data_IF_821739327971
#
_entry.id   IF_821739327971
#
_cell.length_a   1.000
_cell.length_b   1.000
_cell.length_c   1.000
_cell.angle_alpha   90.00
_cell.angle_beta   90.00
_cell.angle_gamma   90.00
#
_symmetry.space_group_name_H-M   'P 1'
#
loop_
_entity.id
_entity.type
_entity.pdbx_description
1 polymer ?
#
# COMPACT_ATOMS: atom_id res chain seq x y z
N UNK A 1 5.53 18.87 13.12
CA UNK A 1 6.06 19.39 11.58
C UNK A 1 6.29 20.70 11.05
N UNK A 2 7.61 20.83 10.26
CA UNK A 2 7.37 22.49 9.77
C UNK A 2 5.93 22.42 8.80
N UNK A 3 5.79 23.32 8.11
CA UNK A 3 4.40 23.41 7.03
C UNK A 3 4.96 22.55 5.76
N UNK A 4 6.34 22.71 5.69
CA UNK A 4 7.04 22.19 4.01
C UNK A 4 6.58 20.39 4.36
N UNK A 5 6.98 20.17 5.61
CA UNK A 5 6.98 18.47 5.85
C UNK A 5 5.51 17.88 5.82
N UNK A 6 4.70 18.83 6.39
CA UNK A 6 3.45 18.88 6.25
C UNK A 6 2.81 18.29 4.95
N UNK A 7 3.04 19.74 3.78
CA UNK A 7 2.79 19.43 2.51
C UNK A 7 3.26 18.36 1.77
N UNK A 8 4.55 18.36 2.04
CA UNK A 8 5.15 17.09 1.47
C UNK A 8 4.43 15.61 1.70
N UNK A 9 3.94 15.20 3.25
CA UNK A 9 3.21 14.14 3.56
C UNK A 9 1.99 14.54 2.96
N UNK A 10 1.25 15.50 2.83
CA UNK A 10 -0.05 15.16 1.75
C UNK A 10 0.43 15.00 0.62
N UNK A 11 0.90 15.50 -0.08
CA UNK A 11 1.82 15.46 -1.32
C UNK A 11 1.67 13.76 -1.78
N UNK A 12 2.74 13.45 -1.01
CA UNK A 12 2.81 11.93 -1.41
C UNK A 12 1.27 11.17 -0.96
N UNK A 13 0.33 11.46 0.20
CA UNK A 13 -0.59 10.72 0.29
C UNK A 13 -1.65 10.89 -0.97
N UNK A 14 -1.75 11.79 -1.37
CA UNK A 14 -2.49 12.40 -2.68
C UNK A 14 -2.08 11.54 -3.78
N UNK A 15 -0.65 11.72 -3.94
CA UNK A 15 -0.22 10.56 -5.16
C UNK A 15 -0.61 8.98 -4.76
N UNK A 16 -0.30 8.73 -3.85
CA UNK A 16 -0.42 6.79 -2.94
C UNK A 16 -1.83 6.92 -3.22
N UNK A 17 -2.74 7.44 -2.78
CA UNK A 17 -3.99 7.57 -2.92
C UNK A 17 -4.85 7.46 -4.50
N UNK A 18 -3.95 8.26 -5.10
CA UNK A 18 -4.39 8.15 -6.86
C UNK A 18 -3.73 6.65 -7.50
N UNK A 19 -3.40 6.20 -6.61
CA UNK A 19 -3.05 4.90 -7.42
C UNK A 19 -3.84 3.92 -7.55
N UNK A 20 -4.94 4.10 -6.94
CA UNK A 20 -6.36 3.23 -7.11
C UNK A 20 -6.89 3.36 -7.57
N UNK A 21 -7.51 4.92 -8.53
CA UNK A 21 -8.07 4.90 -9.69
C UNK A 21 -7.05 4.28 -10.90
N UNK A 22 -6.50 4.92 -10.95
CA UNK A 22 -5.31 3.97 -11.63
C UNK A 22 -5.36 2.51 -12.44
N UNK A 23 -5.14 2.15 -11.07
CA UNK A 23 -5.26 0.60 -10.86
C UNK A 23 -6.69 0.10 -11.22
N UNK A 24 -7.96 0.92 -11.24
CA UNK A 24 -9.49 0.48 -12.16
C UNK A 24 -9.11 0.83 -13.15
N UNK A 25 -8.63 1.34 -13.59
CA UNK A 25 -8.52 1.86 -15.39
C UNK A 25 -7.18 0.80 -16.18
N UNK A 26 -6.51 0.98 -15.49
CA UNK A 26 -5.89 0.01 -15.80
C UNK A 26 -5.54 -1.75 -15.77
N UNK A 27 -5.78 -2.29 -14.74
CA UNK A 27 -5.77 -3.42 -14.75
C UNK A 27 -6.83 -4.48 -15.31
N UNK A 28 -7.89 -4.01 -15.71
CA UNK A 28 -9.21 -4.57 -16.24
C UNK A 28 -8.88 -5.12 -18.13
N UNK A 29 -7.84 -4.22 -18.27
CA UNK A 29 -7.29 -4.20 -19.60
C UNK A 29 -6.22 -5.22 -19.89
N UNK A 30 -4.75 -4.44 -18.82
CA UNK A 30 -3.49 -5.61 -19.03
C UNK A 30 -3.71 -6.97 -17.93
N UNK A 31 -4.96 -6.90 -17.17
CA UNK A 31 -4.91 -7.97 -16.32
C UNK A 31 -3.72 -7.54 -14.64
N UNK A 32 -3.69 -7.75 -13.67
CA UNK A 32 -2.97 -7.61 -12.97
C UNK A 32 -1.62 -7.97 -12.63
N UNK A 33 -0.81 -8.81 -13.27
CA UNK A 33 0.20 -9.22 -13.19
C UNK A 33 1.23 -8.38 -14.49
N UNK A 34 0.43 -8.12 -15.67
CA UNK A 34 1.15 -7.62 -16.81
C UNK A 34 0.97 -6.17 -16.13
N UNK A 35 0.02 -5.56 -15.84
CA UNK A 35 0.45 -3.94 -15.35
C UNK A 35 1.05 -3.66 -14.38
N UNK A 36 1.53 -4.83 -13.35
CA UNK A 36 2.34 -4.62 -12.66
C UNK A 36 3.58 -4.36 -12.89
N UNK A 37 4.00 -5.77 -13.95
CA UNK A 37 5.17 -5.40 -14.28
C UNK A 37 5.57 -4.75 -15.27
N UNK A 38 5.20 -3.90 -16.11
CA UNK A 38 5.26 -2.62 -16.64
C UNK A 38 5.21 -1.44 -15.79
N UNK A 39 4.49 -1.03 -14.84
CA UNK A 39 4.67 -0.09 -13.59
C UNK A 39 5.88 -0.70 -12.91
N UNK A 40 6.28 -1.92 -12.50
CA UNK A 40 7.71 -2.22 -12.02
C UNK A 40 9.14 -1.51 -13.17
N UNK A 41 9.01 -2.48 -14.35
CA UNK A 41 9.94 -1.87 -15.00
C UNK A 41 10.01 -0.29 -15.38
N UNK A 42 8.81 0.73 -15.52
CA UNK A 42 9.31 2.04 -15.38
C UNK A 42 10.28 2.33 -14.33
N UNK A 43 9.23 2.19 -12.81
CA UNK A 43 9.67 2.41 -11.51
C UNK A 43 11.11 2.19 -11.48
N UNK A 44 11.59 1.04 -11.80
CA UNK A 44 13.03 0.53 -11.60
C UNK A 44 13.64 1.16 -13.13
N UNK A 45 13.46 1.93 -13.98
CA UNK A 45 14.21 2.39 -14.47
C UNK A 45 14.94 3.94 -13.98
N UNK A 46 13.65 4.44 -13.25
CA UNK A 46 13.87 5.55 -13.01
C UNK A 46 14.91 5.53 -11.47
N UNK A 47 14.02 4.65 -10.60
CA UNK A 47 15.19 4.50 -9.32
C UNK A 47 16.68 3.66 -8.94
N UNK A 48 16.56 2.92 -10.38
CA UNK A 48 17.58 2.32 -10.45
C UNK A 48 19.00 2.83 -10.26
N UNK A 49 19.19 4.00 -11.04
CA UNK A 49 20.41 4.91 -10.95
C UNK A 49 20.53 5.93 -9.83
N UNK A 50 19.63 5.76 -9.30
CA UNK A 50 19.49 7.16 -7.67
C UNK A 50 19.83 5.90 -6.77
N UNK A 51 20.14 4.66 -6.54
CA UNK A 51 20.42 3.86 -5.53
C UNK A 51 21.90 3.96 -5.69
N UNK A 52 22.72 3.99 -4.14
CA UNK A 52 24.15 3.86 -4.03
C UNK A 52 24.33 2.07 -4.25
N UNK A 53 24.54 1.54 -5.51
CA UNK A 53 24.91 0.14 -5.00
C UNK A 53 26.30 0.32 -4.79
N UNK A 54 26.65 -0.52 -3.69
CA UNK A 54 27.96 -1.11 -3.09
C UNK A 54 28.19 -2.66 -3.42
N UNK A 55 29.43 -3.30 -3.32
CA UNK A 55 29.38 -4.60 -2.97
C UNK A 55 28.54 -5.32 -2.18
N UNK A 56 28.81 -4.90 -1.03
CA UNK A 56 28.38 -5.20 0.34
C UNK A 56 26.53 -4.98 0.38
N UNK A 57 26.24 -4.30 -0.52
CA UNK A 57 24.63 -4.38 -1.18
C UNK A 57 24.11 -5.82 -1.82
N UNK A 58 25.07 -5.77 -2.99
CA UNK A 58 24.91 -7.13 -3.85
C UNK A 58 24.67 -8.17 -2.68
N UNK A 59 25.93 -8.50 -2.30
CA UNK A 59 25.68 -9.74 -1.06
C UNK A 59 24.47 -9.64 0.05
N UNK A 60 23.46 -8.41 -0.46
CA UNK A 60 21.80 -8.61 0.21
C UNK A 60 20.98 -9.61 -0.83
N UNK A 61 21.29 -9.29 -1.72
CA UNK A 61 20.20 -9.64 -2.83
C UNK A 61 19.11 -10.90 -2.27
N UNK A 62 19.32 -11.79 -1.76
CA UNK A 62 18.66 -12.66 -1.39
C UNK A 62 16.94 -11.88 -0.18
N UNK A 63 17.88 -10.90 0.53
CA UNK A 63 16.82 -10.29 1.30
C UNK A 63 15.78 -9.07 0.37
N UNK A 64 16.35 -8.24 -0.14
CA UNK A 64 16.12 -7.64 -1.31
C UNK A 64 15.55 -8.18 -2.17
N UNK A 65 15.38 -9.91 -2.60
CA UNK A 65 14.53 -10.40 -3.43
C UNK A 65 13.41 -10.45 -2.71
N UNK A 66 13.37 -11.08 -1.64
CA UNK A 66 12.77 -11.53 -0.50
C UNK A 66 11.28 -10.16 -0.01
N UNK A 67 11.94 -9.06 0.17
CA UNK A 67 11.32 -7.71 0.31
C UNK A 67 10.50 -7.21 -0.84
N UNK A 68 10.84 -7.96 -1.67
CA UNK A 68 10.22 -7.62 -3.04
C UNK A 68 9.20 -8.24 -3.51
N UNK A 69 9.13 -9.59 -3.23
CA UNK A 69 8.42 -10.21 -2.84
C UNK A 69 6.97 -9.66 -2.43
N UNK A 70 7.26 -9.58 -0.70
CA UNK A 70 6.25 -9.56 -0.36
C UNK A 70 6.12 -8.18 0.62
N UNK A 71 6.61 -7.12 -0.38
CA UNK A 71 6.16 -5.65 -0.17
C UNK A 71 5.94 -5.49 -1.70
N UNK A 72 6.16 -5.97 -2.64
CA UNK A 72 6.30 -5.03 -3.77
C UNK A 72 5.11 -5.97 -4.96
N UNK A 73 6.02 -6.90 -4.78
CA UNK A 73 5.57 -8.18 -6.29
C UNK A 73 3.79 -8.56 -6.05
N UNK A 74 3.70 -9.31 -4.61
CA UNK A 74 2.53 -9.91 -4.45
C UNK A 74 1.67 -8.92 -3.86
N UNK A 75 2.07 -7.77 -3.42
CA UNK A 75 0.76 -6.58 -2.64
C UNK A 75 0.21 -5.85 -3.80
N UNK A 76 1.07 -5.23 -4.89
CA UNK A 76 0.46 -4.71 -6.18
C UNK A 76 -0.18 -5.68 -6.99
N UNK A 77 0.36 -6.83 -7.19
CA UNK A 77 -0.95 -7.84 -7.85
C UNK A 77 -2.08 -7.75 -7.37
N UNK A 78 -2.06 -8.36 -6.04
CA UNK A 78 -3.35 -8.39 -4.80
C UNK A 78 -3.76 -7.31 -5.30
N UNK A 79 -3.70 -6.07 -4.85
CA UNK A 79 -4.14 -4.85 -5.17
C UNK A 79 -5.19 -4.62 -6.55
N UNK A 80 -4.23 -4.77 -7.64
CA UNK A 80 -4.76 -4.97 -8.85
C UNK A 80 -5.53 -5.18 -9.20
N UNK A 81 -5.55 -6.86 -9.13
CA UNK A 81 -6.67 -8.04 -8.61
C UNK A 81 -7.67 -7.63 -7.55
N UNK A 82 -7.75 -6.84 -6.78
CA UNK A 82 -8.62 -6.39 -6.09
C UNK A 82 -9.16 -5.70 -6.94
N UNK A 83 -8.94 -4.47 -7.38
CA UNK A 83 -9.68 -3.46 -8.33
C UNK A 83 -10.38 -3.99 -9.21
N UNK A 84 -10.37 -5.16 -9.69
CA UNK A 84 -11.38 -5.77 -10.75
C UNK A 84 -12.96 -6.19 -10.10
N UNK A 85 -13.01 -6.27 -8.60
CA UNK A 85 -13.60 -6.44 -8.23
C UNK A 85 -14.52 -5.78 -7.18
N UNK A 86 -13.41 -4.64 -6.96
CA UNK A 86 -13.90 -3.35 -5.53
C UNK A 86 -13.67 -2.13 -6.40
N UNK A 87 -14.04 -1.10 -5.89
CA UNK A 87 -13.61 0.00 -6.10
C UNK A 87 -12.44 0.40 -5.69
N UNK A 88 -11.99 1.64 -6.21
CA UNK A 88 -10.66 2.01 -5.70
C UNK A 88 -10.77 2.67 -4.33
N UNK A 89 -11.38 3.48 -3.93
CA UNK A 89 -11.97 3.48 -2.63
C UNK A 89 -12.03 2.85 -1.78
N UNK A 90 -12.59 1.98 -1.92
CA UNK A 90 -12.67 0.55 -1.22
C UNK A 90 -11.76 -0.01 -0.52
N UNK A 91 -10.19 -0.32 -1.63
CA UNK A 91 -9.40 -0.76 -1.74
C UNK A 91 -8.29 0.25 -1.08
N UNK A 92 -8.40 1.44 -1.12
CA UNK A 92 -7.41 2.33 -0.34
C UNK A 92 -7.70 2.36 0.90
N UNK A 93 -8.91 2.22 1.44
CA UNK A 93 -9.67 2.03 3.10
C UNK A 93 -8.79 0.26 3.60
N UNK A 94 -9.12 -0.06 3.03
CA UNK A 94 -8.34 -1.68 3.04
C UNK A 94 -6.83 -1.80 3.50
N UNK A 95 -6.22 -0.95 2.70
CA UNK A 95 -4.42 -0.94 2.43
C UNK A 95 -4.45 -0.02 3.93
N UNK A 96 -4.78 0.60 4.45
CA UNK A 96 -5.24 1.53 5.38
C UNK A 96 -5.13 0.41 7.21
N UNK A 97 -5.14 -0.50 6.70
CA UNK A 97 -5.42 -1.47 8.03
C UNK A 97 -3.99 -2.43 7.92
N UNK A 98 -3.01 -1.65 6.99
CA UNK A 98 -1.65 -2.47 6.68
C UNK A 98 -0.43 -2.23 8.56
N UNK A 99 -0.90 -1.14 9.43
CA UNK A 99 -0.23 -1.41 10.83
C UNK A 99 -0.68 -1.39 11.32
N UNK A 100 -1.84 -2.44 11.02
CA UNK A 100 -2.69 -3.34 12.25
C UNK A 100 -2.25 -4.84 12.01
N UNK A 101 -1.95 -5.12 11.57
CA UNK A 101 -0.78 -6.54 10.29
C UNK A 101 0.39 -6.22 10.97
N UNK A 102 0.83 -5.24 10.76
CA UNK A 102 2.17 -5.14 10.88
C UNK A 102 2.50 -5.34 12.65
N UNK A 103 1.53 -4.27 13.43
CA UNK A 103 1.59 -4.96 14.96
C UNK A 103 1.23 -5.98 15.36
N UNK A 104 0.57 -6.97 14.93
CA UNK A 104 0.54 -8.42 14.48
C UNK A 104 1.51 -8.91 14.92
N UNK A 105 2.34 -8.76 13.65
CA UNK A 105 3.82 -9.48 12.96
C UNK A 105 4.67 -8.84 13.88
N UNK A 106 4.98 -7.55 14.71
CA UNK A 106 5.39 -7.50 15.40
C UNK A 106 5.86 -7.76 16.47
N UNK A 107 4.09 -8.39 17.40
CA UNK A 107 3.80 -9.46 18.80
C UNK A 107 4.10 -11.02 18.00
N UNK A 108 4.49 -11.35 17.19
CA UNK A 108 4.91 -12.53 17.09
C UNK A 108 6.39 -12.98 16.72
N UNK A 109 6.65 -11.69 15.82
CA UNK A 109 7.98 -11.92 15.05
C UNK A 109 9.39 -11.25 15.79
N UNK A 110 8.94 -9.92 16.58
CA UNK A 110 9.60 -9.37 17.47
C UNK A 110 9.63 -9.47 19.03
N UNK A 111 8.85 -10.05 19.12
CA UNK A 111 8.35 -10.26 20.69
C UNK A 111 7.84 -8.47 21.67
N UNK A 112 7.64 -7.65 20.43
CA UNK A 112 6.83 -6.25 21.37
C UNK A 112 5.43 -6.70 21.95
N UNK A 113 5.26 -6.34 22.95
CA UNK A 113 3.97 -6.48 23.73
C UNK A 113 2.71 -5.58 23.16
N UNK A 114 1.78 -6.47 23.21
CA UNK A 114 0.35 -5.34 22.69
C UNK A 114 -0.28 -5.06 23.85
N UNK A 115 -0.15 -3.56 24.13
CA UNK A 115 -1.13 -3.21 25.11
C UNK A 115 -2.50 -3.48 24.63
N UNK A 116 -3.50 -3.04 25.79
CA UNK A 116 -5.28 -3.27 25.64
C UNK A 116 -5.52 -2.19 24.68
N UNK A 117 -5.05 -1.11 24.39
CA UNK A 117 -5.46 -0.23 23.50
C UNK A 117 -5.01 -0.69 22.29
N UNK A 118 -4.07 -1.00 21.83
CA UNK A 118 -3.49 -1.47 20.33
C UNK A 118 -4.87 -2.83 20.03
N UNK A 119 -4.85 -3.78 20.70
CA UNK A 119 -5.43 -4.87 20.57
C UNK A 119 -7.11 -4.63 20.53
N UNK A 120 -7.69 -3.38 21.13
CA UNK A 120 -8.85 -2.78 20.83
C UNK A 120 -8.60 -1.90 19.48
N UNK A 121 -7.83 -1.53 19.13
CA UNK A 121 -7.94 -1.16 17.82
C UNK A 121 -7.79 -1.80 17.16
N UNK A 122 -6.93 -2.62 16.75
CA UNK A 122 -6.87 -4.02 15.94
C UNK A 122 -8.59 -4.38 15.53
N UNK A 123 -8.98 -4.90 16.81
CA UNK A 123 -10.34 -5.09 16.67
C UNK A 123 -11.37 -4.48 16.57
N UNK A 124 -11.36 -2.75 16.60
CA UNK A 124 -12.28 -1.88 16.11
C UNK A 124 -11.94 -1.80 14.48
N UNK A 125 -10.46 -1.75 14.17
CA UNK A 125 -10.60 -1.37 12.58
C UNK A 125 -10.79 -2.92 11.59
N UNK A 126 -10.29 -3.90 12.47
CA UNK A 126 -11.03 -5.45 11.52
C UNK A 126 -12.48 -4.98 12.02
N UNK A 127 -13.49 -4.61 12.63
CA UNK A 127 -14.89 -4.66 12.63
C UNK A 127 -15.25 -3.27 11.52
N UNK A 128 -14.59 -2.69 11.64
CA UNK A 128 -14.95 -1.10 10.16
C UNK A 128 -14.78 -2.15 9.17
N UNK A 129 -13.80 -3.37 8.81
CA UNK A 129 -13.48 -3.63 7.47
C UNK A 129 -14.71 -4.76 7.10
N UNK A 130 -15.28 -5.11 8.72
CA UNK A 130 -16.02 -6.15 8.12
C UNK A 130 -17.36 -5.54 8.13
N UNK A 131 -17.63 -4.52 8.79
CA UNK A 131 -19.06 -3.18 8.80
C UNK A 131 -18.98 -3.04 6.65
N UNK A 132 -17.71 -2.70 6.13
CA UNK A 132 -17.75 -2.60 5.15
C UNK A 132 -18.15 -3.65 4.19
N UNK A 133 -18.12 -4.67 4.03
CA UNK A 133 -18.06 -6.00 3.36
C UNK A 133 -19.62 -6.67 4.06
N UNK A 134 -19.90 -6.70 5.03
CA UNK A 134 -21.48 -6.77 5.17
C UNK A 134 -22.59 -5.47 3.95
N UNK A 135 -21.85 -4.58 4.32
CA UNK A 135 -22.83 -3.54 3.83
C UNK A 135 -22.49 -3.78 2.36
N UNK A 136 -21.89 -3.92 1.97
CA UNK A 136 -21.92 -4.34 -0.05
C UNK A 136 -22.07 -5.74 -0.17
N UNK A 137 -22.21 -6.72 0.64
CA UNK A 137 -22.71 -8.20 0.38
C UNK A 137 -24.56 -7.62 0.27
N UNK A 138 -24.52 -7.21 0.70
CA UNK A 138 -26.17 -6.58 0.92
C UNK A 138 -26.15 -6.35 -0.50
N UNK A 139 -25.81 -5.49 -1.42
CA UNK A 139 -26.00 -4.87 -2.60
C UNK A 139 -25.09 -6.08 -3.80
N UNK A 140 -24.10 -6.39 -3.32
CA UNK A 140 -23.09 -6.87 -4.35
C UNK A 140 -22.88 -8.50 -4.80
N UNK A 141 -23.08 -9.15 -5.79
CA UNK A 141 -22.16 -10.81 -5.63
C UNK A 141 -21.17 -10.53 -4.89
N UNK A 142 -21.07 -12.66 -5.56
CA UNK A 142 -20.20 -13.03 -4.51
C UNK A 142 -18.53 -12.61 -4.59
N UNK A 143 -18.62 -12.06 -5.99
CA UNK A 143 -17.02 -11.70 -6.64
C UNK A 143 -16.52 -10.23 -5.66
N UNK A 144 -17.33 -9.56 -4.88
CA UNK A 144 -16.96 -8.75 -3.59
C UNK A 144 -15.47 -8.75 -2.73
N UNK A 145 -15.89 -10.38 -2.05
CA UNK A 145 -15.47 -10.70 -1.02
C UNK A 145 -14.63 -10.92 -1.45
N UNK A 146 -13.97 -11.95 -2.74
CA UNK A 146 -12.47 -11.90 -3.36
C UNK A 146 -11.52 -11.01 -3.12
N UNK A 147 -12.62 -9.82 -3.72
CA UNK A 147 -11.52 -8.54 -4.42
C UNK A 147 -11.30 -7.53 -2.66
N UNK A 148 -12.04 -7.97 -1.59
CA UNK A 148 -11.43 -7.87 -0.18
C UNK A 148 -10.77 -8.79 0.28
N UNK A 149 -10.54 -10.03 0.17
CA UNK A 149 -9.72 -10.86 1.12
C UNK A 149 -8.30 -10.41 0.23
N UNK A 150 -8.43 -10.23 -1.10
CA UNK A 150 -6.86 -10.49 -1.88
C UNK A 150 -6.45 -8.79 -1.25
N UNK A 151 -7.31 -7.78 -1.01
CA UNK A 151 -6.85 -6.27 -0.54
C UNK A 151 -6.16 -6.70 0.80
N UNK A 152 -6.56 -7.10 1.74
CA UNK A 152 -6.28 -7.92 3.36
C UNK A 152 -5.53 -8.44 3.20
N UNK A 153 -4.91 -9.44 1.80
CA UNK A 153 -3.73 -10.19 2.11
C UNK A 153 -2.57 -9.36 1.80
N UNK A 154 -3.15 -8.53 0.93
CA UNK A 154 -2.03 -7.28 0.23
C UNK A 154 -1.39 -6.53 1.44
N UNK A 155 -2.46 -6.01 2.47
CA UNK A 155 -2.20 -5.45 3.66
C UNK A 155 -1.18 -6.21 4.28
N UNK A 156 -1.80 -7.33 4.69
CA UNK A 156 -1.16 -8.07 5.31
C UNK A 156 0.31 -8.65 4.90
N UNK A 157 1.02 -8.99 4.08
CA UNK A 157 1.71 -8.25 3.60
C UNK A 157 3.08 -7.63 3.64
N UNK A 158 2.67 -6.17 3.03
CA UNK A 158 2.68 -4.70 3.58
C UNK A 158 3.33 -4.98 5.02
N UNK A 159 1.91 -5.12 5.77
CA UNK A 159 2.89 -5.52 7.13
C UNK A 159 3.96 -6.54 8.11
N UNK A 160 4.26 -7.54 7.04
CA UNK A 160 5.10 -8.46 7.22
C UNK A 160 6.30 -7.73 6.88
N UNK A 161 6.26 -6.86 5.74
CA UNK A 161 7.57 -6.21 4.59
C UNK A 161 7.97 -5.39 5.49
N UNK A 162 6.86 -4.78 6.40
CA UNK A 162 7.67 -3.56 7.15
C UNK A 162 8.20 -4.22 8.30
N UNK A 163 8.08 -5.26 9.27
CA UNK A 163 8.52 -5.76 10.61
C UNK A 163 10.40 -6.52 9.81
N UNK A 164 9.94 -7.05 8.40
CA UNK A 164 11.28 -7.78 7.55
C UNK A 164 12.44 -6.39 7.56
N UNK A 165 11.60 -5.59 6.96
CA UNK A 165 12.86 -4.16 6.53
C UNK A 165 13.47 -4.26 7.92
N UNK A 166 12.68 -3.54 8.94
CA UNK A 166 13.15 -2.77 10.10
C UNK A 166 13.88 -4.13 10.83
N UNK A 167 13.73 -4.97 10.74
CA UNK A 167 14.98 -5.98 11.12
C UNK A 167 15.97 -6.46 10.32
N UNK A 168 16.04 -6.70 9.35
CA UNK A 168 16.96 -7.87 8.25
C UNK A 168 17.34 -6.60 7.38
N UNK A 169 16.98 -5.33 7.34
CA UNK A 169 17.24 -4.15 5.95
C UNK A 169 18.01 -2.82 6.85
N UNK A 170 17.65 -2.75 8.08
CA UNK A 170 17.61 -1.45 8.96
C UNK A 170 18.89 -1.03 8.35
N UNK A 171 20.06 -1.19 8.11
CA UNK A 171 21.35 -0.44 8.10
C UNK A 171 22.02 -0.73 6.60
N UNK A 172 20.52 -0.83 5.86
CA UNK A 172 20.96 -0.28 4.10
C UNK A 172 20.51 1.35 3.98
N UNK A 173 20.90 1.92 3.68
CA UNK A 173 20.10 3.10 2.54
C UNK A 173 19.01 2.70 1.98
N UNK A 174 18.13 3.76 2.38
CA UNK A 174 16.89 3.97 2.06
C UNK A 174 16.43 3.97 0.26
N UNK A 175 17.44 4.31 -0.30
CA UNK A 175 16.98 4.53 -1.47
C UNK A 175 17.37 2.71 -2.06
N UNK A 176 18.45 2.47 -1.28
CA UNK A 176 18.61 1.52 -1.87
C UNK A 176 17.85 0.25 -1.57
N UNK A 177 17.00 0.24 -0.56
CA UNK A 177 16.42 -0.58 -0.77
C UNK A 177 15.16 -0.16 -1.20
N UNK A 178 15.03 0.60 -2.09
CA UNK A 178 13.61 0.95 -2.57
C UNK A 178 14.16 0.69 -3.81
N UNK A 179 15.28 1.04 -4.87
CA UNK A 179 15.38 0.71 -6.17
C UNK A 179 15.88 -0.99 -6.04
N UNK A 180 16.17 -2.07 -4.84
CA UNK A 180 16.34 -3.05 -4.68
C UNK A 180 15.15 -3.63 -4.83
N UNK A 181 14.06 -3.43 -3.83
CA UNK A 181 12.74 -4.31 -3.84
C UNK A 181 11.99 -3.82 -5.20
N UNK A 182 11.63 -2.91 -5.69
CA UNK A 182 11.36 -2.96 -6.97
C UNK A 182 11.75 -3.43 -8.52
N UNK A 183 13.14 -3.48 -8.54
CA UNK A 183 14.01 -4.32 -9.16
C UNK A 183 13.75 -5.38 -8.60
N UNK A 184 13.85 -6.39 -7.61
CA UNK A 184 13.11 -7.88 -7.01
C UNK A 184 12.11 -8.04 -7.56
N UNK A 185 10.76 -6.99 -7.30
CA UNK A 185 9.39 -7.52 -7.57
C UNK A 185 9.60 -7.23 -8.94
N UNK A 186 10.24 -6.35 -10.26
CA UNK A 186 10.13 -6.60 -11.34
C UNK A 186 10.82 -8.34 -12.16
N UNK A 187 11.88 -8.73 -11.33
CA UNK A 187 12.34 -9.34 -12.28
C UNK A 187 11.63 -10.83 -11.35
N UNK A 188 11.51 -10.96 -10.44
CA UNK A 188 10.13 -11.97 -10.31
C UNK A 188 9.24 -12.20 -10.89
N UNK A 189 8.38 -10.53 -10.79
CA UNK A 189 7.08 -11.22 -11.76
C UNK A 189 7.14 -10.82 -13.51
N UNK A 190 8.14 -10.95 -14.14
CA UNK A 190 8.44 -10.54 -15.25
C UNK A 190 8.30 -11.41 -16.36
N UNK A 191 8.88 -13.04 -15.46
CA UNK A 191 8.84 -14.33 -16.32
C UNK A 191 7.08 -14.44 -16.18
N UNK A 192 5.80 -13.95 -15.78
CA UNK A 192 5.10 -14.25 -15.79
C UNK A 192 3.93 -13.39 -16.99
N UNK A 193 4.99 -12.60 -17.44
CA UNK A 193 3.72 -12.13 -18.30
C UNK A 193 4.04 -12.51 -19.57
N UNK A 194 4.86 -13.82 -20.02
CA UNK A 194 4.92 -14.68 -20.78
C UNK A 194 3.04 -15.29 -21.34
N UNK A 195 2.66 -15.47 -19.66
CA UNK A 195 1.32 -16.11 -19.96
C UNK A 195 0.46 -15.82 -19.64
N UNK A 196 0.51 -14.13 -18.91
CA UNK A 196 -0.63 -13.17 -18.52
C UNK A 196 -0.98 -11.82 -19.10
N UNK A 197 -0.05 -12.05 -20.61
CA UNK A 197 0.16 -11.19 -21.55
C UNK A 197 -1.41 -10.51 -21.82
N UNK A 198 -2.32 -9.58 -22.14
CA UNK A 198 -3.55 -9.87 -22.87
C UNK A 198 -3.37 -9.76 -24.11
N UNK A 199 -4.50 -10.33 -24.55
CA UNK A 199 -4.50 -11.00 -26.01
C UNK A 199 -5.08 -9.65 -26.81
N UNK A 200 -5.59 -9.02 -26.82
CA UNK A 200 -5.51 -7.09 -27.33
C UNK A 200 -4.87 -6.19 -26.81
N UNK A 201 -4.21 -5.61 -27.75
CA UNK A 201 -3.37 -4.38 -27.24
C UNK A 201 -4.65 -4.12 -26.24
N UNK A 202 -3.77 -3.40 -24.61
CA UNK A 202 -4.31 -2.19 -24.18
C UNK A 202 -4.99 -0.69 -24.60
N UNK A 203 -5.73 -0.08 -24.46
CA UNK A 203 -6.48 0.96 -24.86
C UNK A 203 -4.91 2.54 -24.49
N UNK A 204 -5.08 3.56 -24.78
CA UNK A 204 -3.95 4.54 -24.54
C UNK A 204 -4.48 4.82 -23.30
N UNK A 205 -5.41 4.98 -22.75
CA UNK A 205 -6.25 5.35 -20.95
C UNK A 205 -5.16 4.13 -19.79
N UNK A 206 -5.24 3.06 -20.51
CA UNK A 206 -4.92 1.79 -19.93
C UNK A 206 -3.00 2.39 -20.05
N UNK A 207 -2.69 2.61 -20.82
CA UNK A 207 -0.86 2.83 -21.44
C UNK A 207 -0.42 4.01 -20.28
N UNK A 208 -1.67 5.08 -20.35
CA UNK A 208 -1.48 6.16 -19.73
C UNK A 208 -1.27 5.98 -18.12
N UNK A 209 -2.35 5.06 -17.30
CA UNK A 209 -2.64 4.94 -16.20
C UNK A 209 -1.42 3.96 -15.43
N UNK A 210 -0.61 3.10 -16.20
CA UNK A 210 0.34 2.65 -15.80
C UNK A 210 1.61 2.96 -15.79
N UNK A 211 1.77 4.03 -16.73
CA UNK A 211 2.85 4.91 -16.80
C UNK A 211 2.33 5.93 -15.92
N UNK A 212 1.82 6.56 -15.13
CA UNK A 212 1.70 7.08 -14.28
C UNK A 212 1.48 6.21 -12.96
N UNK A 213 1.03 5.33 -12.54
CA UNK A 213 1.75 4.52 -11.72
C UNK A 213 3.41 4.24 -11.38
N UNK A 214 3.87 3.67 -12.40
CA UNK A 214 5.33 3.54 -12.30
C UNK A 214 5.99 4.87 -12.09
N UNK A 215 5.78 5.63 -12.81
CA UNK A 215 6.40 7.44 -12.68
C UNK A 215 6.22 8.06 -11.24
N UNK A 216 4.79 8.49 -11.28
CA UNK A 216 4.30 8.97 -10.29
C UNK A 216 3.95 8.24 -8.92
N UNK A 217 3.62 6.86 -9.18
CA UNK A 217 2.74 6.21 -7.92
C UNK A 217 4.09 5.43 -7.44
N UNK A 218 4.59 5.26 -7.73
CA UNK A 218 5.74 4.22 -7.62
C UNK A 218 7.16 5.01 -7.35
N UNK A 219 7.80 5.19 -8.89
CA UNK A 219 9.10 5.97 -8.78
C UNK A 219 9.12 7.46 -7.41
N UNK A 220 8.51 8.46 -8.04
CA UNK A 220 8.38 10.00 -7.36
C UNK A 220 7.70 10.06 -6.17
N UNK A 221 6.89 8.66 -5.89
CA UNK A 221 6.16 8.71 -4.17
C UNK A 221 7.01 8.10 -3.10
N UNK A 222 8.65 7.33 -3.64
CA UNK A 222 9.16 6.97 -2.99
C UNK A 222 10.14 7.72 -3.02
N UNK A 223 10.97 8.44 -3.64
CA UNK A 223 11.58 9.47 -3.41
C UNK A 223 11.32 10.57 -2.49
N UNK A 224 10.22 11.20 -2.77
CA UNK A 224 9.52 12.26 -2.02
C UNK A 224 9.27 11.56 -0.33
N UNK A 225 8.87 10.26 -0.51
CA UNK A 225 8.21 9.53 0.83
C UNK A 225 10.09 9.61 1.85
N UNK A 226 11.01 8.90 1.11
CA UNK A 226 12.24 8.95 1.65
C UNK A 226 12.77 10.35 2.11
N UNK A 227 12.28 11.90 1.17
CA UNK A 227 12.74 13.05 1.83
C UNK A 227 11.95 13.64 2.95
N UNK A 228 10.72 12.92 3.15
CA UNK A 228 10.06 12.97 4.44
C UNK A 228 10.71 12.55 5.39
N UNK A 229 11.05 11.38 5.39
CA UNK A 229 11.36 9.73 6.35
C UNK A 229 12.96 10.51 7.07
N UNK A 230 13.42 11.53 6.03
CA UNK A 230 14.81 12.59 6.76
C UNK A 230 14.57 13.57 7.48
N UNK A 231 13.70 14.05 7.33
CA UNK A 231 13.10 15.41 8.17
C UNK A 231 12.17 15.18 9.42
N UNK A 232 11.18 13.80 9.14
CA UNK A 232 10.38 13.57 10.37
C UNK A 232 10.18 12.96 10.75
N UNK A 233 9.54 12.54 11.95
CA UNK A 233 10.07 11.19 12.70
C UNK A 233 8.95 9.82 12.52
N UNK A 234 9.39 8.88 12.18
CA UNK A 234 8.92 7.45 12.03
C UNK A 234 7.45 7.70 12.00
N UNK A 235 6.94 8.25 13.46
CA UNK A 235 5.61 8.60 13.85
C UNK A 235 4.97 9.33 12.75
N UNK A 236 5.77 10.09 12.72
CA UNK A 236 4.89 11.40 11.87
C UNK A 236 4.98 10.87 10.27
N UNK A 237 6.06 10.54 9.87
CA UNK A 237 5.95 9.83 8.22
C UNK A 237 4.86 9.22 8.35
N UNK A 238 4.69 8.21 9.01
CA UNK A 238 3.20 6.72 9.42
C UNK A 238 1.69 7.47 9.23
N UNK A 239 1.90 8.59 9.29
CA UNK A 239 0.36 9.52 9.29
C UNK A 239 -0.02 9.69 7.87
N UNK A 240 0.45 9.14 7.09
CA UNK A 240 0.48 9.48 5.37
C UNK A 240 -0.81 8.35 5.18
N UNK A 241 -0.27 6.94 5.88
CA UNK A 241 -1.56 5.99 5.69
C UNK A 241 -2.57 6.24 6.07
N UNK A 242 -3.01 7.16 6.86
CA UNK A 242 -4.38 7.75 7.83
C UNK A 242 -4.63 9.00 6.23
N UNK A 243 -3.88 9.47 5.15
CA UNK A 243 -4.66 10.23 4.60
C UNK A 243 -4.87 9.54 3.14
N UNK A 244 -4.22 8.88 2.71
CA UNK A 244 -3.75 7.62 1.60
C UNK A 244 -5.63 7.38 0.94
N UNK A 245 -6.32 6.41 2.26
CA UNK A 245 -7.76 6.46 1.97
C UNK A 245 -8.90 7.97 1.79
N UNK A 246 -9.06 8.91 2.06
CA UNK A 246 -9.64 10.52 2.22
C UNK A 246 -8.91 10.38 0.44
N UNK A 247 -7.66 10.21 0.06
CA UNK A 247 -7.26 10.62 -1.41
C UNK A 247 -7.95 9.58 -2.78
N UNK A 248 -8.17 8.06 -1.85
CA UNK A 248 -8.22 7.35 -2.63
C UNK A 248 -9.76 6.95 -3.04
N UNK A 249 -10.35 7.46 -1.95
CA UNK A 249 -12.04 7.90 -2.09
C UNK A 249 -12.35 8.92 -3.48
N UNK A 250 -11.82 10.37 -2.55
CA UNK A 250 -11.92 11.40 -3.79
C UNK A 250 -11.92 11.40 -5.13
N UNK A 251 -10.18 10.77 -5.60
CA UNK A 251 -10.12 10.63 -6.88
C UNK A 251 -10.84 9.18 -7.29
N UNK A 252 -11.53 8.40 -6.78
CA UNK A 252 -12.42 7.63 -6.81
C UNK A 252 -13.46 8.54 -7.54
N UNK A 253 -14.18 9.07 -6.80
CA UNK A 253 -15.35 9.82 -7.04
C UNK A 253 -15.55 10.94 -8.01
N UNK A 254 -14.08 11.49 -8.54
CA UNK A 254 -13.74 12.49 -8.84
C UNK A 254 -13.11 12.18 -11.00
N UNK A 255 -12.81 11.10 -10.46
CA UNK A 255 -12.60 10.46 -12.00
C UNK A 255 -13.05 9.58 -12.80
N UNK A 256 -13.54 8.89 -11.74
CA UNK A 256 -14.55 7.28 -12.07
C UNK A 256 -15.76 7.35 -11.39
N UNK A 257 -16.49 8.65 -11.24
CA UNK A 257 -17.72 8.45 -11.13
C UNK A 257 -18.23 7.65 -9.66
N UNK A 258 -16.97 7.32 -8.75
CA UNK A 258 -17.19 6.19 -7.84
C UNK A 258 -18.39 6.61 -6.86
N UNK A 259 -19.41 5.53 -6.19
CA UNK A 259 -20.18 6.33 -5.49
C UNK A 259 -19.77 6.09 -4.01
N UNK A 260 -19.71 7.98 -3.53
CA UNK A 260 -19.37 7.87 -2.01
C UNK A 260 -20.89 7.46 -0.90
N UNK A 261 -20.73 6.24 -1.06
CA UNK A 261 -21.65 5.79 0.02
C UNK A 261 -21.59 6.32 1.51
N UNK A 262 -22.86 6.47 2.10
CA UNK A 262 -22.06 6.32 3.60
C UNK A 262 -21.91 5.39 4.34
N UNK A 263 -22.02 4.06 4.02
CA UNK A 263 -21.37 2.61 4.82
C UNK A 263 -19.50 3.28 4.37
N UNK A 264 -19.45 3.57 3.37
CA UNK A 264 -17.83 3.26 3.08
C UNK A 264 -16.87 4.47 3.86
N UNK A 265 -17.64 6.11 3.71
CA UNK A 265 -17.46 6.98 4.85
C UNK A 265 -17.46 6.63 6.41
N UNK A 266 -18.09 5.77 6.55
CA UNK A 266 -18.52 5.65 8.29
C UNK A 266 -17.30 4.40 8.62
N UNK A 267 -17.27 3.66 7.81
CA UNK A 267 -16.38 2.52 7.92
C UNK A 267 -14.78 2.82 7.92
N UNK A 268 -14.40 3.73 6.81
CA UNK A 268 -13.17 4.28 6.59
C UNK A 268 -12.69 5.19 7.89
N UNK A 269 -14.17 5.71 8.68
CA UNK A 269 -13.82 6.62 9.93
C UNK A 269 -13.52 5.25 10.86
N UNK A 270 -14.26 4.66 11.04
CA UNK A 270 -13.77 2.92 11.91
C UNK A 270 -12.62 2.86 12.25
N UNK A 271 -11.96 2.15 10.61
CA UNK A 271 -10.91 1.82 10.37
C UNK A 271 -9.64 2.82 10.99
N UNK A 272 -9.77 3.91 10.49
CA UNK A 272 -9.29 4.77 10.69
C UNK A 272 -8.83 5.16 12.34
N UNK A 273 -9.38 5.03 12.64
CA UNK A 273 -9.87 5.09 14.48
C UNK A 273 -9.19 3.89 15.31
N UNK A 274 -9.47 2.65 14.55
CA UNK A 274 -8.65 1.35 15.00
C UNK A 274 -7.51 1.52 14.62
N UNK A 275 -6.72 1.94 13.16
CA UNK A 275 -5.41 2.28 13.23
C UNK A 275 -4.46 3.07 13.90
N UNK A 276 -5.52 4.26 14.41
CA UNK A 276 -4.82 5.03 14.97
C UNK A 276 -4.42 4.46 16.51
N UNK A 277 -5.41 4.22 17.38
CA UNK A 277 -5.47 3.20 18.46
C UNK A 277 -4.22 1.93 18.54
N UNK A 278 -4.02 1.12 17.24
CA UNK A 278 -3.57 0.11 16.91
C UNK A 278 -2.01 0.85 17.08
N UNK A 279 -1.48 1.93 16.39
CA UNK A 279 -0.49 2.39 16.26
C UNK A 279 -0.07 3.05 17.32
N UNK A 280 -0.48 3.13 18.26
CA UNK A 280 -0.78 3.99 19.64
C UNK A 280 -0.34 5.74 19.13
N UNK A 281 -0.88 6.12 18.11
CA UNK A 281 -0.88 7.43 18.05
C UNK A 281 -1.64 8.30 18.58
N UNK A 282 -2.36 7.37 18.76
CA UNK A 282 -3.70 8.23 20.35
C UNK A 282 -3.88 7.10 21.50
N UNK A 283 -2.87 7.86 22.78
CA UNK A 283 -2.76 7.06 24.18
C UNK A 283 -3.69 8.26 24.46
N UNK A 284 -5.12 7.36 24.82
CA UNK A 284 -5.78 7.85 25.67
C UNK A 284 -4.78 7.89 27.16
N UNK A 285 -5.13 8.91 27.46
CA UNK A 285 -4.60 9.26 29.49
C UNK A 285 -5.92 8.73 30.02
N UNK A 286 -5.84 7.49 30.22
CA UNK A 286 -7.04 6.71 31.20
C UNK A 286 -5.95 7.27 32.58
N UNK A 287 -6.28 7.96 33.82
CA UNK A 287 -6.27 8.30 35.07
C UNK A 287 -5.76 7.76 36.43
N UNK A 288 -5.92 6.13 35.47
CA UNK A 288 -5.56 4.99 36.95
C UNK A 288 -4.48 4.05 36.17
N UNK A 289 -3.43 4.96 37.18
CA UNK A 289 -1.82 4.98 37.43
C UNK A 289 -1.66 5.43 39.03
#
# INVERSE_FOLDING_TARGET
>A
MRTADFLLLIVVAAIWGGAYPLLRVGSPEFGPVALVVVRLAIASVVLLPLARWRPSVLLQWRKLLLLGLINTALPFALFAYATLHITGGLASVINATTPMFGAVVAYFWLGERLGPMRVLGIAIGFAGVLFIVGGEIGTSTDDSLIGVIAALLGSAMYGIAANYTKRQLGTLDTKVIAAGNVVAAFLIMAPFTWFTWPAKSPSTSAWWAVVALGLFCTALAYLLFFRLLSRVSASQAITVTFLIPIFGILWGALFLDEPITRVLLVSAGVVLVGVALATGLVRPRFPWR
#
